data_IF_118738160495
#
_entry.id   IF_118738160495
#
_cell.length_a   1.000
_cell.length_b   1.000
_cell.length_c   1.000
_cell.angle_alpha   90.00
_cell.angle_beta   90.00
_cell.angle_gamma   90.00
#
_symmetry.space_group_name_H-M   'P 1'
#
loop_
_entity.id
_entity.type
_entity.pdbx_description
1 polymer ?
#
# COMPACT_ATOMS: atom_id res chain seq x y z
N UNK A 1 5.73 -4.04 -3.53
CA UNK A 1 5.37 -3.33 -3.05
C UNK A 1 6.41 -2.48 -3.69
N UNK A 2 7.87 -2.75 -3.05
CA UNK A 2 9.16 -2.31 -2.92
C UNK A 2 9.79 -2.49 -4.68
N UNK A 3 9.52 -2.96 -5.36
CA UNK A 3 9.74 -2.88 -6.52
C UNK A 3 8.99 -1.95 -7.71
N UNK A 4 7.90 -1.70 -7.35
CA UNK A 4 6.60 -1.05 -8.22
C UNK A 4 7.27 0.39 -7.67
N UNK A 5 7.91 0.94 -6.28
CA UNK A 5 8.49 2.28 -5.92
C UNK A 5 10.02 2.16 -6.30
N UNK A 6 10.42 1.25 -6.20
CA UNK A 6 11.61 1.67 -7.54
C UNK A 6 11.65 1.82 -8.48
N UNK A 7 10.70 1.13 -9.18
CA UNK A 7 10.04 1.66 -10.79
C UNK A 7 9.34 2.94 -10.97
N UNK A 8 8.93 3.36 -9.84
CA UNK A 8 8.17 4.83 -9.64
C UNK A 8 9.60 6.07 -9.80
N UNK A 9 10.33 5.93 -8.24
CA UNK A 9 11.43 6.53 -8.20
C UNK A 9 12.09 6.78 -9.40
N UNK A 10 12.95 5.40 -10.35
CA UNK A 10 13.54 5.80 -10.97
C UNK A 10 12.77 6.56 -12.49
N UNK A 11 11.56 6.10 -12.67
CA UNK A 11 10.58 7.25 -13.93
C UNK A 11 11.18 8.58 -13.78
N UNK A 12 10.93 8.74 -12.03
CA UNK A 12 10.59 10.36 -11.80
C UNK A 12 12.09 11.29 -11.66
N UNK A 13 13.15 10.47 -11.29
CA UNK A 13 14.90 10.74 -11.89
C UNK A 13 15.08 11.14 -13.34
N UNK A 14 14.35 10.02 -14.27
CA UNK A 14 14.65 10.18 -15.88
C UNK A 14 13.70 11.81 -16.03
N UNK A 15 12.33 11.73 -15.35
CA UNK A 15 11.40 12.84 -15.94
C UNK A 15 12.45 14.38 -15.28
N UNK A 16 12.97 14.04 -14.27
CA UNK A 16 13.60 15.38 -14.11
C UNK A 16 15.05 16.09 -14.98
N UNK A 17 15.28 14.84 -15.94
CA UNK A 17 16.22 15.47 -16.71
C UNK A 17 15.57 16.25 -17.88
N UNK A 18 14.29 16.52 -18.06
CA UNK A 18 13.60 17.33 -19.01
C UNK A 18 12.98 18.23 -18.90
N UNK A 19 13.53 19.47 -19.43
CA UNK A 19 12.94 20.65 -19.84
C UNK A 19 12.01 21.02 -20.19
N UNK A 20 10.91 19.95 -20.87
CA UNK A 20 9.74 19.66 -21.56
C UNK A 20 8.93 20.54 -20.55
N UNK A 21 7.57 20.75 -20.99
CA UNK A 21 6.19 21.50 -20.31
C UNK A 21 5.66 19.89 -19.92
N UNK A 22 5.71 19.14 -21.17
CA UNK A 22 4.94 17.84 -20.68
C UNK A 22 5.79 17.12 -19.75
N UNK A 23 6.78 17.37 -20.16
CA UNK A 23 7.74 16.65 -18.55
C UNK A 23 7.75 16.46 -17.30
N UNK A 24 7.43 18.62 -17.03
CA UNK A 24 7.57 18.88 -16.18
C UNK A 24 5.71 18.32 -15.30
N UNK A 25 4.72 18.27 -15.84
CA UNK A 25 3.59 18.08 -15.39
C UNK A 25 3.69 16.35 -15.07
N UNK A 26 4.42 15.88 -15.90
CA UNK A 26 4.55 13.87 -15.77
C UNK A 26 5.21 13.91 -14.36
N UNK A 27 6.28 14.85 -14.20
CA UNK A 27 7.27 14.77 -12.80
C UNK A 27 6.35 14.90 -11.74
N UNK A 28 5.32 16.21 -11.78
CA UNK A 28 5.02 16.78 -10.94
C UNK A 28 3.84 15.36 -10.12
N UNK A 29 2.76 15.04 -11.01
CA UNK A 29 2.14 14.14 -10.71
C UNK A 29 2.28 12.40 -10.49
N UNK A 30 3.84 12.44 -10.82
CA UNK A 30 5.24 10.94 -10.49
C UNK A 30 5.32 11.11 -9.18
N UNK A 31 5.92 13.00 -8.59
CA UNK A 31 6.26 12.72 -7.23
C UNK A 31 5.45 12.48 -6.44
N UNK A 32 3.92 13.40 -6.57
CA UNK A 32 2.91 13.09 -5.45
C UNK A 32 2.01 11.98 -5.29
N UNK A 33 2.65 11.04 -6.75
CA UNK A 33 2.47 9.29 -6.26
C UNK A 33 3.49 8.93 -5.33
N UNK A 34 4.94 9.23 -5.44
CA UNK A 34 5.83 8.62 -4.79
C UNK A 34 5.72 9.07 -3.50
N UNK A 35 5.57 10.58 -2.87
CA UNK A 35 5.33 11.31 -1.89
C UNK A 35 4.16 10.32 -1.09
N UNK A 36 3.21 10.41 -2.02
CA UNK A 36 1.85 9.35 -1.02
C UNK A 36 2.10 8.01 -0.89
N UNK A 37 3.00 7.18 -1.38
CA UNK A 37 2.77 5.89 -1.14
C UNK A 37 4.39 5.64 -0.42
N UNK A 38 5.47 6.72 -0.29
CA UNK A 38 6.45 7.19 1.09
C UNK A 38 5.92 7.68 2.54
N UNK A 39 4.74 8.66 2.21
CA UNK A 39 4.26 9.33 3.55
C UNK A 39 3.47 8.70 4.15
N UNK A 40 2.89 8.23 3.74
CA UNK A 40 1.58 7.43 4.33
C UNK A 40 1.63 5.60 4.84
N UNK A 41 2.02 5.02 5.38
CA UNK A 41 2.33 3.77 5.58
C UNK A 41 0.67 2.88 5.79
N UNK A 42 0.32 2.49 4.66
CA UNK A 42 -1.02 1.94 4.46
C UNK A 42 -1.74 1.25 5.65
N UNK A 43 -2.21 1.29 6.20
CA UNK A 43 -2.18 0.11 7.39
C UNK A 43 -3.14 -0.57 7.10
N UNK A 44 -2.88 -2.35 7.43
CA UNK A 44 -3.52 -3.48 6.91
C UNK A 44 -4.11 -3.87 8.50
N UNK A 45 -5.43 -4.91 8.58
CA UNK A 45 -5.79 -5.57 9.15
C UNK A 45 -5.69 -6.89 8.37
N UNK A 46 -5.18 -7.31 9.67
CA UNK A 46 -4.92 -9.27 9.15
C UNK A 46 -6.08 -9.88 9.83
N UNK A 47 -6.95 -10.59 9.25
CA UNK A 47 -7.60 -11.67 10.20
C UNK A 47 -7.20 -13.37 9.32
N UNK A 48 -8.18 -14.22 10.66
CA UNK A 48 -7.54 -15.29 10.12
C UNK A 48 -9.11 -16.00 10.31
N UNK A 49 -9.53 -16.63 10.02
CA UNK A 49 -10.86 -17.55 9.79
C UNK A 49 -10.18 -18.98 10.50
N UNK A 50 -10.16 -19.23 11.73
CA UNK A 50 -10.41 -20.22 12.20
C UNK A 50 -10.73 -21.36 12.23
N UNK A 51 -10.40 -22.84 11.53
CA UNK A 51 -11.65 -23.85 11.01
C UNK A 51 -12.44 -24.18 11.83
N UNK A 52 -12.26 -24.03 13.27
CA UNK A 52 -12.96 -24.26 14.81
C UNK A 52 -14.07 -22.92 15.20
N UNK A 53 -14.14 -22.06 14.58
CA UNK A 53 -14.81 -20.94 14.96
C UNK A 53 -15.56 -20.40 13.57
N UNK A 54 -16.87 -20.10 13.31
CA UNK A 54 -17.38 -19.19 12.85
C UNK A 54 -17.17 -17.60 12.51
N UNK A 55 -16.23 -17.30 13.92
CA UNK A 55 -15.93 -15.80 13.80
C UNK A 55 -14.23 -15.44 13.11
N UNK A 56 -14.74 -14.15 12.76
CA UNK A 56 -13.20 -14.04 12.32
C UNK A 56 -12.15 -13.53 13.38
N UNK A 57 -11.29 -13.65 13.77
CA UNK A 57 -9.95 -13.48 14.14
C UNK A 57 -9.08 -12.03 13.60
N UNK A 58 -8.79 -10.88 14.24
CA UNK A 58 -8.01 -10.09 14.05
C UNK A 58 -6.49 -9.82 14.41
N UNK A 59 -5.67 -9.88 13.68
CA UNK A 59 -3.97 -10.29 14.05
C UNK A 59 -3.51 -9.18 13.90
N UNK A 60 -2.61 -9.30 15.09
CA UNK A 60 -1.81 -8.25 15.42
C UNK A 60 -0.45 -8.73 13.93
N UNK A 61 0.17 -7.56 13.94
CA UNK A 61 1.44 -7.92 12.58
C UNK A 61 2.36 -9.19 12.91
N UNK A 62 2.86 -8.85 14.27
CA UNK A 62 3.42 -9.98 14.93
C UNK A 62 3.21 -12.05 14.67
N UNK A 63 1.60 -11.76 14.62
CA UNK A 63 0.54 -12.90 15.09
C UNK A 63 0.62 -13.81 13.58
N UNK A 64 0.93 -12.64 12.50
CA UNK A 64 0.62 -13.17 11.19
C UNK A 64 1.32 -14.34 10.37
N UNK A 65 2.53 -14.36 10.93
CA UNK A 65 3.70 -15.12 10.99
C UNK A 65 3.63 -16.90 11.24
N UNK A 66 2.94 -16.52 12.58
CA UNK A 66 2.85 -18.11 13.47
C UNK A 66 1.43 -18.59 12.41
N UNK A 67 0.64 -17.53 12.07
CA UNK A 67 -0.61 -18.29 12.05
C UNK A 67 -0.70 -19.26 10.76
N UNK A 68 0.25 -17.74 9.63
CA UNK A 68 1.03 -18.92 8.44
C UNK A 68 1.56 -20.37 8.49
N UNK A 69 3.00 -20.17 9.35
CA UNK A 69 3.58 -21.48 9.93
C UNK A 69 3.04 -22.54 10.34
N UNK A 70 1.67 -22.41 11.10
CA UNK A 70 0.78 -23.43 11.41
C UNK A 70 -0.28 -23.86 10.09
N UNK A 71 -0.03 -23.36 8.83
CA UNK A 71 -0.62 -23.83 7.55
C UNK A 71 -1.93 -23.30 7.52
N UNK A 72 -2.31 -22.16 8.38
CA UNK A 72 -3.45 -21.66 8.40
C UNK A 72 -3.73 -19.95 7.42
N UNK A 73 -4.73 -19.63 6.51
CA UNK A 73 -5.08 -18.37 6.13
C UNK A 73 -5.02 -17.29 6.52
N UNK A 74 -4.27 -16.39 6.37
CA UNK A 74 -4.51 -14.97 6.71
C UNK A 74 -5.22 -14.29 5.45
N UNK A 75 -6.23 -13.69 5.61
CA UNK A 75 -6.68 -12.50 4.80
C UNK A 75 -6.02 -11.14 5.22
N UNK A 76 -6.05 -10.63 4.69
CA UNK A 76 -5.56 -8.82 4.63
C UNK A 76 -5.88 -8.24 3.78
N UNK A 77 -7.13 -7.15 4.64
CA UNK A 77 -7.63 -6.23 4.24
C UNK A 77 -7.26 -5.23 4.64
N UNK A 78 -7.66 -3.65 3.67
CA UNK A 78 -6.45 -2.05 3.72
C UNK A 78 -8.24 -2.21 4.97
N UNK A 79 -7.44 -1.33 5.89
CA UNK A 79 -8.36 -0.30 6.89
C UNK A 79 -8.82 1.01 5.76
N UNK A 80 -9.78 0.50 5.75
CA UNK A 80 -10.73 1.91 5.46
C UNK A 80 -10.98 3.01 6.67
N UNK A 81 -9.36 3.41 6.61
CA UNK A 81 -8.95 5.09 7.21
C UNK A 81 -8.28 5.64 7.09
N UNK A 82 -7.47 5.72 5.68
CA UNK A 82 -6.29 6.13 4.91
C UNK A 82 -6.32 6.60 3.36
N UNK A 83 -7.41 5.58 3.12
CA UNK A 83 -7.23 5.57 1.90
C UNK A 83 -8.20 6.96 0.58
N UNK A 84 -9.61 7.12 1.88
CA UNK A 84 -10.50 8.12 1.72
C UNK A 84 -10.13 9.46 1.74
N UNK A 85 -9.30 9.43 2.99
CA UNK A 85 -8.38 10.89 3.26
C UNK A 85 -7.06 11.26 2.17
N UNK A 86 -7.00 10.42 1.65
CA UNK A 86 -5.80 10.61 1.17
C UNK A 86 -6.04 10.68 -0.90
N UNK A 87 -7.19 10.29 -0.67
CA UNK A 87 -7.51 10.06 -2.74
C UNK A 87 -8.51 11.54 -2.56
N UNK A 88 -9.32 11.97 -1.70
CA UNK A 88 -10.50 12.51 -1.40
C UNK A 88 -11.70 12.18 -2.50
N UNK A 89 -11.91 11.07 -2.95
CA UNK A 89 -12.69 10.54 -3.92
C UNK A 89 -13.41 9.29 -3.03
N UNK A 90 -14.49 9.53 -2.69
CA UNK A 90 -15.54 8.43 -2.25
C UNK A 90 -15.92 7.77 -2.93
N UNK A 91 -16.06 6.05 -2.42
CA UNK A 91 -15.91 4.91 -3.12
C UNK A 91 -17.60 4.57 -3.31
#
# INVERSE_FOLDING_TARGET
MYELLAELTSLLERTSQFTDRGCARLHDGLQEVVDKYTGTPATYQYRNHPSWDTAWMDLDRSQVGIVLDLGHAVERSLVAGDWEAVTGVPV
#
